data_IF_133312480329
#
_entry.id   IF_133312480329
#
_cell.length_a   1.000
_cell.length_b   1.000
_cell.length_c   1.000
_cell.angle_alpha   90.00
_cell.angle_beta   90.00
_cell.angle_gamma   90.00
#
_symmetry.space_group_name_H-M   'P 1'
#
loop_
_entity.id
_entity.type
_entity.pdbx_description
1 polymer ?
#
# COMPACT_ATOMS: atom_id res chain seq x y z
N UNK A 1 -5.80 -13.31 -33.76
CA UNK A 1 -4.94 -13.07 -33.49
C UNK A 1 -5.46 -11.55 -32.34
N UNK A 2 -6.48 -11.81 -31.60
CA UNK A 2 -6.80 -10.79 -30.43
C UNK A 2 -5.90 -9.44 -30.55
N UNK A 3 -5.72 -8.10 -30.63
CA UNK A 3 -4.67 -7.55 -30.29
C UNK A 3 -4.40 -7.48 -29.03
N UNK A 4 -3.58 -7.91 -28.32
CA UNK A 4 -3.14 -7.61 -26.86
C UNK A 4 -2.75 -6.20 -26.82
N UNK A 5 -3.64 -5.17 -27.45
CA UNK A 5 -3.46 -3.44 -26.98
C UNK A 5 -3.78 -3.68 -25.33
N UNK A 6 -2.93 -2.47 -25.09
CA UNK A 6 -3.23 -1.93 -23.39
C UNK A 6 -4.65 -2.15 -23.25
N UNK A 7 -4.70 -2.61 -22.01
CA UNK A 7 -6.43 -2.01 -21.67
C UNK A 7 -6.45 -0.59 -20.93
N UNK A 8 -6.87 0.28 -21.41
CA UNK A 8 -6.59 1.74 -21.19
C UNK A 8 -7.91 2.41 -19.82
N UNK A 9 -8.64 1.14 -19.69
CA UNK A 9 -9.91 1.75 -18.81
C UNK A 9 -8.63 0.36 -17.68
N UNK A 10 -8.13 0.07 -17.42
CA UNK A 10 -7.24 -0.94 -16.08
C UNK A 10 -6.31 0.01 -16.58
N UNK A 11 -5.63 0.70 -17.13
CA UNK A 11 -4.37 1.95 -17.14
C UNK A 11 -4.93 3.26 -16.54
N UNK A 12 -6.28 3.61 -16.87
CA UNK A 12 -6.86 4.51 -16.34
C UNK A 12 -7.06 4.44 -14.60
N UNK A 13 -7.48 4.12 -14.01
CA UNK A 13 -7.81 3.12 -12.41
C UNK A 13 -6.56 3.02 -11.98
N UNK A 14 -5.48 2.44 -12.66
CA UNK A 14 -4.06 2.46 -11.86
C UNK A 14 -3.37 3.47 -11.99
N UNK A 15 -3.46 4.40 -13.06
CA UNK A 15 -3.04 5.95 -12.80
C UNK A 15 -4.11 6.78 -11.73
N UNK A 16 -5.05 6.64 -12.32
CA UNK A 16 -5.65 7.10 -11.28
C UNK A 16 -5.77 6.91 -9.58
N UNK A 17 -5.58 5.38 -9.49
CA UNK A 17 -5.59 5.51 -7.74
C UNK A 17 -3.94 5.96 -7.63
N UNK A 18 -2.95 5.99 -8.19
CA UNK A 18 -1.16 6.55 -7.91
C UNK A 18 -1.71 8.04 -7.87
N UNK A 19 -2.43 9.24 -7.83
CA UNK A 19 -2.97 10.02 -7.34
C UNK A 19 -3.84 10.80 -6.79
N UNK A 20 -5.15 9.25 -6.33
CA UNK A 20 -5.83 9.52 -5.37
C UNK A 20 -5.53 8.85 -3.99
N UNK A 21 -4.91 8.27 -4.06
CA UNK A 21 -3.97 7.28 -2.97
C UNK A 21 -3.36 7.43 -2.03
N UNK A 22 -2.55 8.93 -2.01
CA UNK A 22 -1.46 10.21 -1.27
C UNK A 22 -2.61 11.07 -0.85
N UNK A 23 -3.87 11.29 -1.46
CA UNK A 23 -4.45 12.46 -1.52
C UNK A 23 -5.60 11.74 0.01
N UNK A 24 -5.98 10.35 -0.63
CA UNK A 24 -7.11 9.79 0.59
C UNK A 24 -6.68 9.47 1.75
N UNK A 25 -5.34 9.43 1.54
CA UNK A 25 -4.25 9.00 3.26
C UNK A 25 -4.11 10.34 3.68
N UNK A 26 -3.95 11.03 2.84
CA UNK A 26 -3.34 12.65 3.52
C UNK A 26 -5.03 13.02 4.21
N UNK A 27 -6.08 13.01 3.59
CA UNK A 27 -7.46 13.42 3.91
C UNK A 27 -7.66 12.61 5.54
N UNK A 28 -7.35 11.01 5.51
CA UNK A 28 -7.98 9.85 6.89
C UNK A 28 -6.83 10.52 8.18
N UNK A 29 -5.87 11.05 7.30
CA UNK A 29 -4.84 11.83 8.41
C UNK A 29 -5.33 13.05 8.91
N UNK A 30 -5.59 13.74 8.66
CA UNK A 30 -6.08 15.14 8.97
C UNK A 30 -7.70 14.48 9.47
N UNK A 31 -8.18 14.29 8.96
CA UNK A 31 -9.65 13.98 10.19
C UNK A 31 -9.45 12.80 11.14
N UNK A 32 -8.58 12.09 11.57
CA UNK A 32 -8.14 11.37 12.80
C UNK A 32 -6.97 12.36 13.76
N UNK A 33 -6.49 13.18 12.76
CA UNK A 33 -6.21 13.97 13.78
C UNK A 33 -6.98 15.18 14.53
N UNK A 34 -7.30 15.26 14.00
CA UNK A 34 -8.64 16.40 15.44
C UNK A 34 -9.33 15.05 15.77
N UNK A 35 -9.93 14.19 15.30
CA UNK A 35 -10.37 13.38 16.23
C UNK A 35 -9.57 13.06 17.51
N UNK A 36 -8.57 12.77 17.13
CA UNK A 36 -7.46 12.00 18.33
C UNK A 36 -7.14 13.45 19.29
N UNK A 37 -6.92 14.18 18.63
CA UNK A 37 -6.80 16.04 19.47
C UNK A 37 -7.74 15.98 20.28
N UNK A 38 -9.09 16.65 19.40
CA UNK A 38 -10.40 16.73 20.43
C UNK A 38 -10.84 15.52 21.58
N UNK A 39 -10.62 14.13 21.71
CA UNK A 39 -10.39 13.60 22.24
C UNK A 39 -9.37 13.23 23.68
N UNK A 40 -7.84 13.59 23.37
CA UNK A 40 -7.09 13.89 23.83
C UNK A 40 -7.17 14.90 25.11
N UNK A 41 -7.33 15.88 24.55
CA UNK A 41 -7.76 17.41 25.29
C UNK A 41 -8.83 17.29 26.84
N UNK A 42 -9.55 16.08 26.27
CA UNK A 42 -10.78 15.92 26.52
C UNK A 42 -10.49 15.14 28.24
N UNK A 43 -9.54 14.22 27.34
CA UNK A 43 -9.51 13.21 28.48
C UNK A 43 -8.19 13.00 29.63
N UNK A 44 -7.41 14.84 29.79
CA UNK A 44 -6.30 14.94 30.28
C UNK A 44 -5.66 13.95 30.86
N UNK A 45 -5.31 12.79 30.43
CA UNK A 45 -4.37 11.82 30.34
C UNK A 45 -2.91 11.80 31.09
N UNK A 46 -2.47 11.26 31.70
CA UNK A 46 -0.93 11.62 32.46
C UNK A 46 -0.42 11.03 31.20
N UNK A 47 0.86 11.92 31.31
CA UNK A 47 1.82 11.80 30.00
C UNK A 47 2.13 10.05 29.46
N UNK A 48 2.60 9.78 30.98
CA UNK A 48 2.93 8.23 31.22
C UNK A 48 2.20 6.89 30.76
N UNK A 49 1.08 7.50 31.32
CA UNK A 49 0.09 6.06 30.28
C UNK A 49 -0.41 6.84 28.99
N UNK A 50 -0.48 7.76 29.08
CA UNK A 50 -0.78 8.06 26.82
C UNK A 50 0.61 7.89 26.06
N UNK A 51 1.95 7.82 27.06
CA UNK A 51 3.18 7.03 26.46
C UNK A 51 3.22 5.37 26.21
N UNK A 52 2.04 4.64 27.26
CA UNK A 52 1.49 3.42 27.49
C UNK A 52 0.51 2.71 26.44
N UNK A 53 -0.39 3.68 26.03
CA UNK A 53 -1.48 3.62 25.19
C UNK A 53 -1.03 3.44 23.49
N UNK A 54 0.60 4.74 23.63
CA UNK A 54 0.75 4.95 21.76
C UNK A 54 1.21 3.81 21.63
N UNK A 55 2.12 2.96 22.63
CA UNK A 55 3.04 2.03 22.43
C UNK A 55 2.13 0.85 22.00
N UNK A 56 1.16 0.55 22.75
CA UNK A 56 -0.22 -0.22 22.40
C UNK A 56 -0.72 0.29 21.32
N UNK A 57 -1.04 0.97 20.90
CA UNK A 57 -1.81 1.31 19.88
C UNK A 57 -1.03 1.30 18.33
N UNK A 58 0.47 1.43 18.70
CA UNK A 58 1.36 1.33 17.22
C UNK A 58 1.58 -0.28 17.19
N UNK A 59 1.60 -1.10 18.58
CA UNK A 59 1.51 -2.75 17.83
C UNK A 59 0.39 -2.74 17.03
N UNK A 60 -0.44 -2.62 17.85
CA UNK A 60 -1.97 -2.73 16.86
C UNK A 60 -2.29 -2.57 15.70
N UNK A 61 -1.66 -1.48 15.39
CA UNK A 61 -2.00 -0.31 14.25
C UNK A 61 -1.08 -1.17 13.06
N UNK A 62 0.26 -1.25 13.80
CA UNK A 62 1.38 -1.93 12.81
C UNK A 62 0.77 -3.14 12.81
N UNK A 63 0.27 -4.52 13.06
CA UNK A 63 -0.59 -5.31 12.76
C UNK A 63 -1.34 -5.27 11.45
N UNK A 64 -2.34 -3.95 11.55
CA UNK A 64 -3.45 -3.84 10.84
C UNK A 64 -2.45 -3.35 9.34
N UNK A 65 -1.42 -2.40 9.62
CA UNK A 65 -0.61 -2.14 8.50
C UNK A 65 -0.08 -3.35 7.70
N UNK A 66 0.87 -4.21 8.76
CA UNK A 66 1.23 -5.31 8.09
C UNK A 66 0.27 -5.60 6.88
N UNK A 67 -1.04 -6.62 7.44
CA UNK A 67 -2.19 -7.01 7.20
C UNK A 67 -2.37 -6.35 5.76
N UNK A 68 -3.16 -4.92 5.97
CA UNK A 68 -3.26 -4.23 4.67
C UNK A 68 -2.15 -4.08 3.44
N UNK A 69 -1.10 -3.87 3.79
CA UNK A 69 0.02 -3.71 2.96
C UNK A 69 0.17 -5.58 2.22
N UNK A 70 0.30 -6.64 3.03
CA UNK A 70 0.26 -7.95 2.18
C UNK A 70 -0.75 -8.18 1.25
N UNK A 71 -2.21 -7.29 1.92
CA UNK A 71 -3.29 -7.90 0.88
C UNK A 71 -3.10 -6.86 -0.34
N UNK A 72 -2.72 -5.57 -0.42
CA UNK A 72 -2.11 -4.88 -0.93
C UNK A 72 -1.23 -5.36 -2.25
N UNK A 73 0.00 -5.68 -2.11
CA UNK A 73 1.24 -6.24 -2.44
C UNK A 73 0.98 -7.35 -2.93
N UNK A 74 0.40 -8.72 -2.94
CA UNK A 74 0.29 -9.78 -3.02
C UNK A 74 -0.19 -10.11 -4.22
N UNK A 75 -0.80 -9.33 -5.21
CA UNK A 75 -1.16 -9.29 -6.38
C UNK A 75 0.03 -9.13 -7.09
N UNK A 76 0.95 -8.15 -6.89
CA UNK A 76 2.31 -7.68 -7.50
C UNK A 76 3.26 -8.73 -7.74
N UNK A 77 3.22 -9.75 -6.56
CA UNK A 77 3.81 -11.34 -6.55
C UNK A 77 3.19 -11.74 -6.85
N UNK A 78 2.02 -12.35 -6.82
CA UNK A 78 1.67 -13.73 -7.14
C UNK A 78 0.64 -13.48 -8.28
N UNK A 79 0.21 -12.23 -9.12
CA UNK A 79 -0.27 -12.13 -9.86
C UNK A 79 0.13 -12.79 -11.32
N UNK A 80 1.32 -12.63 -11.70
CA UNK A 80 2.07 -12.80 -12.41
C UNK A 80 1.72 -14.71 -13.07
N UNK A 81 1.66 -15.43 -11.75
CA UNK A 81 1.88 -17.17 -11.81
C UNK A 81 -0.22 -17.20 -11.87
N UNK A 82 -0.47 -16.78 -11.72
CA UNK A 82 -2.02 -17.20 -11.59
C UNK A 82 -2.72 -17.32 -12.31
N UNK A 83 -2.08 -17.46 -13.95
CA UNK A 83 -2.79 -17.92 -15.31
C UNK A 83 -1.83 -19.03 -15.78
N UNK A 84 -0.51 -18.96 -15.28
CA UNK A 84 0.64 -19.65 -15.95
C UNK A 84 0.88 -21.19 -14.81
N UNK A 85 0.40 -21.11 -13.97
CA UNK A 85 0.89 -22.62 -12.12
C UNK A 85 -0.36 -22.85 -12.00
N UNK A 86 -0.43 -24.25 -12.94
CA UNK A 86 -2.15 -24.88 -12.66
C UNK A 86 -1.35 -25.81 -11.11
N UNK A 87 -1.56 -25.55 -10.45
CA UNK A 87 -1.99 -26.26 -9.11
C UNK A 87 -3.15 -26.95 -8.56
N UNK A 88 -3.10 -28.06 -8.66
CA UNK A 88 -4.20 -28.89 -8.10
C UNK A 88 -4.85 -28.65 -6.96
N UNK A 89 -6.06 -28.88 -7.15
CA UNK A 89 -6.95 -29.18 -5.73
C UNK A 89 -6.23 -29.78 -4.52
N UNK A 90 -6.01 -29.43 -3.69
CA UNK A 90 -5.73 -30.25 -2.24
C UNK A 90 -6.66 -30.47 -1.28
N UNK A 91 -7.63 -31.28 -0.96
CA UNK A 91 -8.67 -31.68 -0.12
C UNK A 91 -7.57 -32.64 1.31
N UNK A 92 -8.20 -31.66 2.03
CA UNK A 92 -7.72 -32.62 3.93
C UNK A 92 -8.84 -33.26 4.17
N UNK A 93 -10.24 -33.44 3.18
CA UNK A 93 -11.26 -34.03 4.34
C UNK A 93 -12.16 -33.08 4.81
N UNK A 94 -11.07 -32.33 5.52
CA UNK A 94 -11.91 -31.23 6.36
C UNK A 94 -12.31 -29.60 5.89
N UNK A 95 -11.27 -29.55 4.91
CA UNK A 95 -11.07 -28.31 4.14
C UNK A 95 -9.88 -28.52 2.81
N UNK A 96 -10.52 -27.60 1.87
CA UNK A 96 -9.89 -28.02 0.24
C UNK A 96 -9.46 -26.51 0.27
N UNK A 97 -7.94 -26.84 0.19
CA UNK A 97 -7.05 -25.84 -0.49
C UNK A 97 -7.32 -25.53 -2.19
N UNK A 98 -7.57 -24.22 -2.62
CA UNK A 98 -7.79 -24.38 -3.94
C UNK A 98 -6.30 -23.98 -4.44
N UNK A 99 -6.10 -24.33 -5.78
CA UNK A 99 -4.99 -24.25 -6.73
C UNK A 99 -4.02 -22.68 -5.99
N UNK A 100 -4.81 -21.44 -6.08
CA UNK A 100 -4.93 -20.02 -6.04
C UNK A 100 -4.16 -20.02 -4.61
N UNK A 101 -5.25 -20.09 -3.74
CA UNK A 101 -4.99 -20.65 -2.15
C UNK A 101 -3.84 -20.80 -1.74
N UNK A 102 -2.98 -21.97 -2.59
CA UNK A 102 -2.09 -22.63 -1.80
C UNK A 102 -0.88 -21.73 -2.76
N UNK A 103 -1.00 -21.00 -3.85
CA UNK A 103 -0.09 -19.79 -4.52
C UNK A 103 -0.10 -18.46 -3.67
N UNK A 104 -1.08 -18.22 -3.35
CA UNK A 104 -1.23 -17.20 -2.32
C UNK A 104 -0.24 -17.20 -1.41
N UNK A 105 -0.66 -18.56 -0.48
CA UNK A 105 0.09 -18.78 0.86
C UNK A 105 1.73 -19.09 0.66
N UNK A 106 1.85 -19.25 0.02
CA UNK A 106 3.34 -19.43 -0.71
C UNK A 106 4.03 -18.06 -1.00
N UNK A 107 3.41 -17.34 -1.46
CA UNK A 107 3.10 -15.67 -1.75
C UNK A 107 3.51 -14.87 -0.32
N UNK A 108 2.51 -15.53 0.50
CA UNK A 108 2.58 -14.86 2.01
C UNK A 108 3.98 -15.38 2.41
N UNK A 109 4.28 -16.39 2.71
CA UNK A 109 5.34 -17.34 3.52
C UNK A 109 6.74 -16.03 2.97
N UNK A 110 7.09 -15.93 1.31
CA UNK A 110 7.81 -15.53 0.63
C UNK A 110 8.41 -13.93 0.91
N UNK A 111 6.73 -13.40 1.04
CA UNK A 111 7.13 -11.89 0.99
C UNK A 111 7.38 -11.88 3.17
N UNK A 112 6.93 -12.35 3.79
CA UNK A 112 7.40 -12.56 5.56
C UNK A 112 8.80 -13.21 5.29
N UNK A 113 9.68 -13.91 4.45
CA UNK A 113 11.16 -14.24 4.83
C UNK A 113 11.67 -13.06 4.39
N UNK A 114 11.24 -12.36 3.52
CA UNK A 114 11.54 -11.32 2.69
C UNK A 114 11.89 -9.98 3.59
N UNK A 115 10.74 -9.66 4.60
CA UNK A 115 10.42 -9.18 5.89
C UNK A 115 11.47 -9.01 6.95
N UNK A 116 11.35 -10.19 6.95
CA UNK A 116 12.57 -10.72 7.96
C UNK A 116 13.96 -10.35 8.06
N UNK A 117 14.54 -10.94 6.44
CA UNK A 117 15.50 -11.05 6.28
C UNK A 117 16.24 -9.28 5.54
N UNK A 118 15.82 -9.09 5.24
CA UNK A 118 15.93 -7.84 4.26
C UNK A 118 15.75 -6.28 4.26
N UNK A 119 14.66 -6.20 4.87
CA UNK A 119 13.61 -4.81 5.69
C UNK A 119 14.36 -3.76 6.48
N UNK A 120 14.86 -4.47 7.09
CA UNK A 120 15.79 -3.49 8.32
C UNK A 120 16.41 -2.01 7.63
N UNK A 121 16.96 -2.15 6.76
CA UNK A 121 17.42 -0.67 5.86
C UNK A 121 16.51 -0.07 5.90
N UNK A 122 15.32 -0.73 4.77
CA UNK A 122 14.18 0.27 3.96
C UNK A 122 13.58 0.74 5.63
N UNK A 123 12.80 -0.28 6.35
CA UNK A 123 12.41 0.66 7.22
C UNK A 123 12.75 1.32 8.32
N UNK A 124 14.31 1.98 8.49
CA UNK A 124 14.73 2.96 8.86
C UNK A 124 14.95 3.65 8.13
N UNK A 125 14.77 4.13 6.74
CA UNK A 125 14.84 5.34 6.01
C UNK A 125 13.53 5.95 5.49
N UNK A 126 12.44 5.19 5.37
CA UNK A 126 11.03 5.65 4.77
C UNK A 126 10.76 6.66 6.00
N UNK A 127 10.43 7.67 5.17
CA UNK A 127 9.44 8.67 6.02
C UNK A 127 10.66 9.74 6.93
N UNK A 128 11.45 9.09 6.90
CA UNK A 128 12.87 9.82 7.55
C UNK A 128 12.41 11.66 6.95
N UNK A 129 13.06 12.58 7.56
CA UNK A 129 13.34 13.86 7.20
C UNK A 129 12.39 14.43 6.38
N UNK A 130 10.94 13.96 6.30
CA UNK A 130 9.45 15.05 5.52
C UNK A 130 9.34 16.13 6.70
N UNK A 131 9.04 15.62 7.81
CA UNK A 131 8.54 16.52 8.94
C UNK A 131 9.07 15.57 10.44
N UNK A 132 9.09 16.12 11.47
CA UNK A 132 9.50 15.52 12.95
C UNK A 132 7.77 14.78 13.36
N UNK A 133 7.51 13.39 13.59
CA UNK A 133 7.04 13.12 13.65
C UNK A 133 6.80 12.16 15.26
N UNK A 134 6.04 13.01 15.64
CA UNK A 134 5.43 12.77 17.24
C UNK A 134 4.79 11.18 17.29
N UNK A 135 5.26 9.94 18.67
CA UNK A 135 4.25 9.12 18.69
C UNK A 135 3.27 8.71 18.09
N UNK A 136 2.27 9.53 18.56
CA UNK A 136 1.12 9.72 18.06
C UNK A 136 0.67 10.26 17.25
N UNK A 137 1.68 11.22 16.43
CA UNK A 137 1.66 11.33 14.89
C UNK A 137 2.26 10.31 14.02
N UNK A 138 3.25 9.61 14.74
CA UNK A 138 3.39 7.85 13.81
C UNK A 138 2.12 7.19 13.88
N UNK A 139 1.12 6.86 14.90
CA UNK A 139 -0.21 6.28 14.84
C UNK A 139 -0.55 6.72 14.07
N UNK A 140 -1.40 8.18 14.04
CA UNK A 140 -2.09 8.61 12.94
C UNK A 140 -1.78 8.17 11.36
N UNK A 141 -0.62 8.39 10.93
CA UNK A 141 -0.14 8.04 9.45
C UNK A 141 -0.03 6.87 9.75
N UNK A 142 0.31 5.75 10.12
CA UNK A 142 0.05 4.32 10.42
C UNK A 142 -0.61 3.99 9.68
N UNK A 143 -2.32 4.37 10.93
CA UNK A 143 -3.16 4.03 10.65
C UNK A 143 -4.04 4.71 9.33
N UNK A 144 -3.84 6.00 8.92
CA UNK A 144 -4.69 6.72 7.51
C UNK A 144 -4.14 5.86 6.26
N UNK A 145 -2.38 5.53 6.92
CA UNK A 145 -1.88 4.72 5.41
C UNK A 145 -2.02 3.49 5.67
N UNK A 146 -2.26 2.69 6.44
CA UNK A 146 -3.06 1.11 6.50
C UNK A 146 -4.67 1.05 5.95
N UNK A 147 -4.92 1.92 6.53
CA UNK A 147 -6.60 2.53 6.14
C UNK A 147 -6.99 2.70 4.67
N UNK A 148 -5.86 3.07 4.27
CA UNK A 148 -5.66 3.79 2.75
C UNK A 148 -5.93 2.82 1.93
N UNK A 149 -4.84 2.25 2.11
CA UNK A 149 -4.28 0.57 1.65
C UNK A 149 -5.52 -0.30 1.33
N UNK A 150 -5.86 -0.88 2.62
CA UNK A 150 -7.21 -1.69 2.92
C UNK A 150 -8.36 -1.40 2.00
N UNK A 151 -8.67 -0.05 1.85
CA UNK A 151 -9.86 0.15 1.11
C UNK A 151 -9.79 -0.43 -0.41
N UNK A 152 -8.65 -0.03 -0.68
CA UNK A 152 -7.88 -0.09 -2.47
C UNK A 152 -8.06 -2.35 -2.79
N UNK A 153 -7.48 -2.76 -1.50
CA UNK A 153 -7.20 -3.97 -1.78
C UNK A 153 -8.71 -5.08 -1.12
N UNK A 154 -9.56 -4.07 0.19
CA UNK A 154 -10.67 -5.27 0.15
C UNK A 154 -11.82 -5.07 -1.02
N UNK A 155 -12.21 -6.29 -0.90
CA UNK A 155 -13.21 -6.73 -2.50
C UNK A 155 -14.81 -6.68 -1.41
N UNK A 156 -14.14 -7.37 -0.27
CA UNK A 156 -15.85 -7.39 0.98
C UNK A 156 -16.29 -5.91 1.14
N UNK A 157 -15.35 -4.74 1.24
CA UNK A 157 -15.47 -3.50 1.53
C UNK A 157 -16.25 -2.92 0.42
N UNK A 158 -15.43 -3.32 -0.85
CA UNK A 158 -16.21 -2.29 -1.95
C UNK A 158 -17.55 -3.19 -2.45
N UNK A 159 -17.76 -4.56 -2.60
CA UNK A 159 -18.68 -5.18 -2.10
C UNK A 159 -20.36 -4.36 -1.49
N UNK A 160 -19.52 -4.20 -0.27
CA UNK A 160 -20.45 -3.17 0.75
C UNK A 160 -20.80 -2.08 0.47
N UNK A 161 -19.83 -1.17 -0.14
CA UNK A 161 -19.98 -0.32 -0.38
C UNK A 161 -20.82 0.34 -1.96
N UNK A 162 -21.16 -0.72 -2.81
CA UNK A 162 -21.84 -0.71 -3.78
C UNK A 162 -23.05 -0.95 -3.18
N UNK A 163 -23.58 -2.31 -2.39
CA UNK A 163 -24.95 -2.33 -1.94
C UNK A 163 -25.27 -1.25 -0.85
N UNK A 164 -24.95 -0.01 -0.51
CA UNK A 164 -24.68 0.87 0.18
C UNK A 164 -25.27 2.09 -0.89
N UNK A 165 -25.49 1.87 -2.15
CA UNK A 165 -25.47 2.80 -3.20
C UNK A 165 -24.47 3.99 -3.17
N UNK A 166 -22.99 3.84 -2.29
CA UNK A 166 -21.98 4.62 -1.92
C UNK A 166 -20.63 4.26 -3.05
N UNK A 167 -20.25 5.53 -3.27
CA UNK A 167 -18.74 5.43 -4.67
C UNK A 167 -17.46 4.66 -4.04
N UNK A 168 -17.34 3.04 -4.65
CA UNK A 168 -16.65 2.53 -4.19
C UNK A 168 -14.90 2.65 -5.04
N UNK A 169 -14.47 2.64 -4.41
CA UNK A 169 -12.38 2.33 -5.28
C UNK A 169 -12.41 1.18 -5.97
N UNK A 170 -11.70 1.35 -7.07
CA UNK A 170 -11.61 0.27 -8.08
C UNK A 170 -10.39 -0.58 -7.06
N UNK A 171 -9.93 -2.18 -7.04
CA UNK A 171 -9.07 -3.29 -6.19
C UNK A 171 -8.18 -3.24 -7.09
N UNK A 172 -7.46 -1.65 -7.45
CA UNK A 172 -5.83 -1.58 -7.90
C UNK A 172 -4.78 -1.52 -6.60
N UNK A 173 -3.77 -2.26 -7.39
CA UNK A 173 -2.56 -2.19 -6.13
C UNK A 173 -2.03 -0.53 -6.37
N UNK A 174 -1.87 -0.49 -5.05
CA UNK A 174 -1.71 1.16 -4.80
C UNK A 174 -0.56 1.25 -3.82
N UNK A 175 0.52 2.77 -3.93
CA UNK A 175 1.82 2.84 -3.60
C UNK A 175 1.57 2.98 -2.01
N UNK A 176 2.27 1.83 -0.96
CA UNK A 176 2.03 2.29 0.23
C UNK A 176 3.17 3.36 0.34
N UNK A 177 4.34 3.70 -0.01
CA UNK A 177 5.14 4.85 -0.04
C UNK A 177 4.39 6.46 -0.37
N UNK A 178 3.98 5.77 -1.08
CA UNK A 178 2.38 7.18 -1.95
C UNK A 178 1.34 7.26 -0.19
N UNK A 179 1.07 6.62 0.17
CA UNK A 179 -0.02 6.91 1.17
C UNK A 179 0.30 7.10 2.07
N UNK A 180 1.77 6.74 2.65
CA UNK A 180 2.43 7.10 3.41
C UNK A 180 2.84 8.66 3.32
N UNK A 181 3.58 9.19 2.53
CA UNK A 181 4.00 10.48 1.84
C UNK A 181 2.54 11.32 2.58
N UNK A 182 1.14 10.81 1.57
CA UNK A 182 0.25 11.62 1.82
C UNK A 182 -0.03 11.48 2.93
N UNK A 183 0.13 10.93 4.04
CA UNK A 183 -0.91 10.96 5.79
C UNK A 183 0.20 11.76 6.34
N UNK A 184 1.78 11.73 5.72
CA UNK A 184 2.57 12.50 6.67
C UNK A 184 2.35 13.89 5.89
N UNK A 185 1.80 14.41 5.05
CA UNK A 185 1.80 15.74 4.32
C UNK A 185 -0.05 16.06 5.00
N UNK A 186 -0.61 15.15 5.19
CA UNK A 186 -2.14 15.71 5.50
C UNK A 186 -1.81 16.22 6.98
N UNK A 187 -1.20 15.11 8.30
CA UNK A 187 -0.80 15.31 9.47
C UNK A 187 -0.09 16.75 9.59
N UNK A 188 0.83 16.81 8.84
CA UNK A 188 1.57 18.03 8.70
C UNK A 188 0.71 19.40 8.43
N UNK A 189 -0.30 19.40 7.65
CA UNK A 189 -1.03 20.58 7.35
C UNK A 189 -2.16 20.82 8.66
N UNK A 190 -2.34 19.53 8.88
CA UNK A 190 -3.68 19.55 9.78
C UNK A 190 -2.86 20.12 11.18
N UNK A 191 -1.48 20.20 11.40
CA UNK A 191 -0.84 20.41 12.55
C UNK A 191 -0.18 22.14 12.31
N UNK A 192 -0.72 23.04 10.86
CA UNK A 192 -0.61 24.17 10.81
C UNK A 192 0.53 24.15 9.79
N UNK A 193 1.31 22.91 9.24
CA UNK A 193 2.13 23.20 7.91
C UNK A 193 3.79 23.68 8.31
N UNK A 194 3.58 23.95 9.68
CA UNK A 194 5.18 24.33 10.19
C UNK A 194 6.16 22.99 9.98
N UNK A 195 7.08 23.35 9.53
CA UNK A 195 8.48 22.10 9.59
C UNK A 195 8.21 21.18 8.60
N UNK A 196 7.45 21.46 7.66
CA UNK A 196 7.29 20.17 6.55
C UNK A 196 8.49 20.65 5.14
N UNK A 197 9.10 19.90 4.95
CA UNK A 197 10.22 19.96 4.11
C UNK A 197 10.12 19.83 2.04
N UNK A 198 8.79 20.65 2.00
CA UNK A 198 8.49 20.62 0.37
C UNK A 198 9.44 20.58 -0.60
N UNK A 199 10.61 20.88 0.11
CA UNK A 199 11.87 20.19 -1.40
C UNK A 199 12.41 18.99 -1.85
N UNK A 200 12.13 17.99 -0.28
CA UNK A 200 12.28 16.84 -0.59
C UNK A 200 10.99 15.80 -0.83
N UNK A 201 9.74 16.57 -0.51
CA UNK A 201 8.53 16.41 -0.84
C UNK A 201 8.70 16.28 -2.88
N UNK A 202 9.23 17.73 -3.25
CA UNK A 202 9.25 17.34 -5.16
C UNK A 202 10.27 16.20 -5.32
N UNK A 203 11.23 16.09 -4.93
CA UNK A 203 12.35 14.88 -4.98
C UNK A 203 11.49 13.80 -5.49
N UNK A 204 10.98 13.43 -4.06
CA UNK A 204 10.24 12.02 -4.02
C UNK A 204 9.26 12.11 -5.29
N UNK A 205 8.07 12.90 -5.77
CA UNK A 205 6.99 13.28 -6.63
C UNK A 205 8.00 12.75 -8.03
N UNK A 206 8.76 13.83 -8.17
CA UNK A 206 10.04 13.34 -9.31
C UNK A 206 10.43 11.78 -9.65
N UNK A 207 10.74 11.23 -8.20
CA UNK A 207 10.65 9.95 -7.97
C UNK A 207 9.51 8.83 -8.75
N UNK A 208 8.68 9.34 -8.28
CA UNK A 208 7.11 8.50 -8.70
C UNK A 208 6.52 8.40 -10.18
N UNK A 209 7.27 9.79 -10.97
CA UNK A 209 7.06 9.66 -12.49
C UNK A 209 8.11 8.66 -12.81
N UNK A 210 9.13 8.89 -12.55
CA UNK A 210 10.29 8.16 -13.11
C UNK A 210 10.35 6.88 -12.90
N UNK A 211 10.13 6.31 -11.84
CA UNK A 211 10.21 4.87 -11.29
C UNK A 211 9.11 4.01 -12.75
N UNK A 212 8.11 4.32 -12.81
CA UNK A 212 7.24 3.41 -13.64
C UNK A 212 7.89 3.59 -15.14
N UNK A 213 8.29 4.83 -15.56
CA UNK A 213 9.05 5.33 -17.07
C UNK A 213 10.15 3.93 -17.47
N UNK A 214 10.77 3.97 -16.07
CA UNK A 214 12.13 3.10 -16.54
C UNK A 214 12.11 1.82 -16.22
N UNK A 215 10.76 1.38 -15.58
CA UNK A 215 10.50 0.31 -15.12
C UNK A 215 9.62 -0.02 -16.79
N UNK A 216 9.09 0.45 -17.47
CA UNK A 216 8.76 0.43 -18.58
C UNK A 216 9.78 -0.25 -20.02
N UNK A 217 11.34 0.87 -19.83
CA UNK A 217 11.72 1.04 -20.90
C UNK A 217 13.00 -0.41 -20.30
N UNK A 218 12.77 -0.86 -19.07
CA UNK A 218 13.74 -2.25 -18.48
C UNK A 218 12.84 -3.36 -18.94
N UNK A 219 11.80 -2.89 -19.05
CA UNK A 219 10.67 -4.16 -19.36
C UNK A 219 10.71 -4.55 -21.24
N UNK A 220 10.69 -3.20 -22.12
CA UNK A 220 10.73 -3.39 -23.33
C UNK A 220 12.56 -3.82 -23.53
N UNK A 221 13.04 -3.16 -23.28
CA UNK A 221 14.44 -3.75 -23.50
C UNK A 221 15.01 -5.35 -23.60
N UNK A 222 14.20 -6.18 -22.23
CA UNK A 222 14.26 -7.59 -21.49
C UNK A 222 13.75 -8.11 -22.69
N UNK A 223 12.46 -7.84 -23.33
CA UNK A 223 10.94 -8.55 -23.77
C UNK A 223 12.00 -8.34 -25.57
N UNK A 224 12.33 -7.31 -25.87
CA UNK A 224 13.13 -7.05 -27.31
C UNK A 224 14.55 -8.05 -27.19
N UNK A 225 15.36 -8.89 -26.24
CA UNK A 225 15.86 -9.45 -26.15
C UNK A 225 15.98 -10.84 -25.96
N UNK A 226 14.71 -11.04 -25.45
CA UNK A 226 14.12 -12.29 -25.75
C UNK A 226 13.80 -12.92 -26.62
N UNK A 227 12.89 -11.43 -27.32
CA UNK A 227 12.44 -12.31 -29.02
C UNK A 227 13.33 -12.46 -29.84
N UNK A 228 14.50 -11.64 -29.66
CA UNK A 228 15.49 -11.49 -30.52
C UNK A 228 16.95 -12.31 -30.53
N UNK A 229 16.98 -13.12 -29.76
CA UNK A 229 17.77 -13.64 -29.20
C UNK A 229 17.41 -15.20 -28.82
N UNK A 230 16.03 -14.99 -27.69
CA UNK A 230 15.74 -16.49 -27.95
C UNK A 230 14.47 -17.22 -28.40
N UNK A 231 14.15 -16.62 -30.08
CA UNK A 231 13.38 -16.52 -30.71
C UNK A 231 12.12 -17.62 -30.01
N UNK A 232 11.52 -16.48 -28.60
CA UNK A 232 10.56 -16.93 -28.23
C UNK A 232 9.54 -15.46 -28.62
N UNK A 233 8.36 -15.87 -29.30
CA UNK A 233 7.14 -15.09 -29.19
C UNK A 233 6.78 -14.27 -27.82
N UNK A 234 7.89 -13.47 -27.60
CA UNK A 234 7.34 -12.67 -26.85
C UNK A 234 6.12 -12.01 -27.38
N UNK A 235 4.87 -11.61 -26.53
CA UNK A 235 3.45 -11.20 -27.03
C UNK A 235 3.72 -9.68 -26.36
#
# INVERSE_FOLDING_TARGET
MESFATDLDVLREIVGAWIFSPILSGFFAVILYFIFKKRLNKAKIHLLHLDFYTRWGLLIVGAFGAYSLGANNIANVMGVFTGIMEIPNYDLGFLTFTGAQQLFLLGGIAISVGVVTYSKRVMLTVGSNIMDISPIGAFIVVLASSTTLFVFASSNLKDFLIMLNLPSLPLVPVSSSQAVVGAVLGLGLAKGGRNINFKLLGKIGVGWILTPITAALISFILLFFMQNVFIRSVI
#
